data_IF_018056733451
#
_entry.id   IF_018056733451
#
_cell.length_a   1.000
_cell.length_b   1.000
_cell.length_c   1.000
_cell.angle_alpha   90.00
_cell.angle_beta   90.00
_cell.angle_gamma   90.00
#
_symmetry.space_group_name_H-M   'P 1'
#
loop_
_entity.id
_entity.type
_entity.pdbx_description
1 polymer ?
#
# COMPACT_ATOMS: atom_id res chain seq x y z
N UNK A 1 -4.59 -13.92 33.92
CA UNK A 1 -4.89 -13.54 32.55
C UNK A 1 -4.46 -13.57 31.17
N UNK A 2 -3.91 -14.46 30.28
CA UNK A 2 -3.43 -14.66 28.98
C UNK A 2 -4.09 -13.79 27.99
N UNK A 3 -3.58 -12.82 27.49
CA UNK A 3 -4.00 -12.08 26.10
C UNK A 3 -3.35 -11.94 25.08
N UNK A 4 -3.74 -12.08 23.78
CA UNK A 4 -3.28 -12.26 22.79
C UNK A 4 -3.88 -11.63 21.82
N UNK A 5 -3.53 -11.61 20.17
CA UNK A 5 -4.21 -11.23 18.75
C UNK A 5 -5.22 -12.25 18.44
N UNK A 6 -6.47 -12.16 18.33
CA UNK A 6 -7.50 -12.72 18.25
C UNK A 6 -7.67 -13.06 16.78
N UNK A 7 -7.83 -12.10 16.12
CA UNK A 7 -7.86 -11.64 14.55
C UNK A 7 -6.85 -10.22 14.32
N UNK A 8 -7.09 -10.19 12.62
CA UNK A 8 -6.88 -8.98 12.27
C UNK A 8 -7.07 -8.61 10.80
N UNK A 9 -7.77 -7.80 10.31
CA UNK A 9 -8.20 -7.41 9.11
C UNK A 9 -7.05 -6.22 8.33
N UNK A 10 -7.17 -6.25 7.19
CA UNK A 10 -6.65 -5.11 6.28
C UNK A 10 -7.23 -4.89 4.68
N UNK A 11 -7.01 -3.63 4.44
CA UNK A 11 -7.43 -2.90 3.75
C UNK A 11 -6.15 -2.62 2.63
N UNK A 12 -6.63 -3.08 1.18
CA UNK A 12 -5.17 -2.65 0.26
C UNK A 12 -5.93 -1.40 -0.74
N UNK A 13 -5.29 -0.15 -0.80
CA UNK A 13 -6.11 0.71 -2.02
C UNK A 13 -6.22 -0.12 -3.45
N UNK A 14 -7.01 0.17 -4.35
CA UNK A 14 -7.41 -0.52 -5.89
C UNK A 14 -5.77 0.23 -6.48
N UNK A 15 -5.64 1.34 -6.38
CA UNK A 15 -4.80 2.17 -7.91
C UNK A 15 -3.29 1.64 -7.15
N UNK A 16 -2.56 1.40 -8.46
CA UNK A 16 -0.97 0.94 -8.60
C UNK A 16 -0.18 1.53 -9.26
N UNK A 17 0.96 2.68 -8.33
CA UNK A 17 2.26 2.56 -9.52
C UNK A 17 3.60 2.55 -9.50
N UNK A 18 3.94 1.90 -10.42
CA UNK A 18 5.26 1.05 -10.81
C UNK A 18 6.17 2.04 -10.29
N UNK A 19 7.32 1.25 -9.85
CA UNK A 19 8.80 2.34 -9.70
C UNK A 19 9.49 2.98 -10.79
N UNK A 20 8.91 1.89 -11.91
CA UNK A 20 9.54 2.60 -12.98
C UNK A 20 8.69 4.25 -13.49
N UNK A 21 7.63 3.86 -13.70
CA UNK A 21 6.61 5.19 -13.84
C UNK A 21 7.17 6.70 -12.93
N UNK A 22 7.42 6.18 -11.45
CA UNK A 22 7.93 7.17 -10.46
C UNK A 22 9.43 7.61 -10.88
N UNK A 23 10.05 6.91 -11.20
CA UNK A 23 11.38 7.10 -11.45
C UNK A 23 11.69 8.11 -12.78
N UNK A 24 10.74 7.70 -13.83
CA UNK A 24 10.85 8.79 -14.83
C UNK A 24 10.27 10.09 -14.83
N UNK A 25 9.43 10.64 -13.87
CA UNK A 25 9.37 11.60 -13.17
C UNK A 25 10.18 12.02 -12.50
N UNK A 26 11.07 11.69 -11.55
CA UNK A 26 12.06 11.73 -10.84
C UNK A 26 13.30 11.89 -11.28
N UNK A 27 13.45 11.73 -12.26
CA UNK A 27 14.88 11.55 -13.31
C UNK A 27 15.38 10.62 -13.13
N UNK A 28 15.15 9.24 -12.25
CA UNK A 28 15.55 8.27 -11.39
C UNK A 28 15.79 6.86 -12.22
N UNK A 29 16.44 6.52 -12.13
CA UNK A 29 16.35 4.57 -12.36
C UNK A 29 15.47 4.02 -11.54
N UNK A 30 13.84 4.16 -11.99
CA UNK A 30 13.21 3.39 -10.85
C UNK A 30 13.04 2.34 -11.19
N UNK A 31 13.81 1.81 -12.07
CA UNK A 31 13.79 -0.16 -12.35
C UNK A 31 15.26 -0.65 -11.08
N UNK A 32 16.06 0.23 -10.90
CA UNK A 32 16.99 -0.15 -10.54
C UNK A 32 16.75 0.26 -8.52
N UNK A 33 15.88 1.47 -8.12
CA UNK A 33 15.49 1.25 -7.23
C UNK A 33 14.53 0.63 -6.73
N UNK A 34 13.40 0.22 -7.28
CA UNK A 34 12.67 -0.72 -7.41
C UNK A 34 13.13 -2.27 -7.42
N UNK A 35 14.26 -2.20 -7.40
CA UNK A 35 14.84 -3.78 -7.50
C UNK A 35 15.91 -3.67 -5.94
N UNK A 36 16.22 -2.71 -5.59
CA UNK A 36 16.86 -2.08 -4.21
C UNK A 36 16.18 -2.11 -3.43
N UNK A 37 15.19 -1.96 -3.34
CA UNK A 37 13.97 -1.87 -2.02
C UNK A 37 12.96 -2.91 -2.24
N UNK A 38 13.31 -4.11 -3.15
CA UNK A 38 12.51 -5.41 -3.38
C UNK A 38 10.98 -4.83 -3.73
N UNK A 39 10.45 -3.88 -4.19
CA UNK A 39 9.05 -3.16 -4.50
C UNK A 39 9.01 -3.58 -5.55
N UNK A 40 7.87 -4.25 -6.21
CA UNK A 40 7.01 -4.53 -7.63
C UNK A 40 5.90 -3.42 -8.08
N UNK A 41 5.83 -2.36 -6.92
CA UNK A 41 4.75 -1.81 -7.51
C UNK A 41 4.35 -1.13 -5.80
N UNK A 42 3.65 0.08 -5.90
CA UNK A 42 3.13 0.94 -4.64
C UNK A 42 1.68 0.93 -4.67
N UNK A 43 1.01 0.69 -3.84
CA UNK A 43 -0.41 1.35 -3.44
C UNK A 43 -0.71 2.57 -3.57
N UNK A 44 -1.80 2.99 -4.15
CA UNK A 44 -2.07 4.67 -4.12
C UNK A 44 -3.50 4.80 -4.19
N UNK A 45 -4.20 5.31 -3.04
CA UNK A 45 -5.54 5.69 -2.52
C UNK A 45 -5.84 6.49 -3.73
N UNK A 46 -7.31 6.22 -3.46
CA UNK A 46 -8.16 7.01 -4.72
C UNK A 46 -8.50 8.16 -3.85
N UNK A 47 -9.46 9.25 -4.89
CA UNK A 47 -9.78 10.27 -4.24
C UNK A 47 -10.47 10.30 -2.89
N UNK A 48 -11.44 8.73 -2.66
CA UNK A 48 -12.48 8.59 -1.62
C UNK A 48 -11.91 7.69 -0.63
N UNK A 49 -10.45 7.59 -0.54
CA UNK A 49 -9.99 6.84 0.14
C UNK A 49 -8.32 7.21 1.27
N UNK A 50 -9.46 7.98 2.50
CA UNK A 50 -9.21 8.37 3.53
C UNK A 50 -8.83 7.18 4.29
N UNK A 51 -7.88 7.62 5.49
CA UNK A 51 -7.39 6.84 6.79
C UNK A 51 -8.53 6.10 7.44
N UNK A 52 -9.85 7.34 7.59
CA UNK A 52 -11.13 6.30 8.29
C UNK A 52 -11.42 5.60 7.63
N UNK A 53 -11.86 5.85 6.05
CA UNK A 53 -12.30 4.43 4.82
C UNK A 53 -11.58 3.33 5.23
N UNK A 54 -9.77 3.76 4.69
CA UNK A 54 -8.97 2.19 5.16
C UNK A 54 -9.31 1.43 6.54
N UNK A 55 -9.47 2.20 7.42
CA UNK A 55 -9.56 1.33 9.02
C UNK A 55 -10.63 0.76 8.98
N UNK A 56 -12.06 1.62 8.37
CA UNK A 56 -13.35 0.79 8.43
C UNK A 56 -13.29 -0.06 7.82
N UNK A 57 -13.25 -0.10 6.39
CA UNK A 57 -13.29 -1.43 5.87
C UNK A 57 -12.39 -2.64 6.08
N UNK A 58 -10.81 -1.70 6.93
CA UNK A 58 -10.16 -3.10 7.52
C UNK A 58 -10.96 -3.58 8.66
N UNK A 59 -11.56 -2.93 9.41
CA UNK A 59 -12.09 -3.33 10.51
C UNK A 59 -13.74 -4.63 10.43
N UNK A 60 -14.43 -4.13 9.06
CA UNK A 60 -15.44 -4.98 8.39
C UNK A 60 -14.78 -6.21 7.96
N UNK A 61 -13.29 -6.61 7.54
CA UNK A 61 -13.00 -7.83 7.04
C UNK A 61 -12.65 -8.84 8.45
N UNK A 62 -13.17 -8.25 9.30
CA UNK A 62 -12.77 -9.55 10.54
C UNK A 62 -14.01 -10.20 11.01
#
# INVERSE_FOLDING_TARGET
MKSGIVSYGGYIPRYRIRPKDIGTVWGADGEAMGRGLNIRAKSVPGPDEDVITISVEAARAC
#
